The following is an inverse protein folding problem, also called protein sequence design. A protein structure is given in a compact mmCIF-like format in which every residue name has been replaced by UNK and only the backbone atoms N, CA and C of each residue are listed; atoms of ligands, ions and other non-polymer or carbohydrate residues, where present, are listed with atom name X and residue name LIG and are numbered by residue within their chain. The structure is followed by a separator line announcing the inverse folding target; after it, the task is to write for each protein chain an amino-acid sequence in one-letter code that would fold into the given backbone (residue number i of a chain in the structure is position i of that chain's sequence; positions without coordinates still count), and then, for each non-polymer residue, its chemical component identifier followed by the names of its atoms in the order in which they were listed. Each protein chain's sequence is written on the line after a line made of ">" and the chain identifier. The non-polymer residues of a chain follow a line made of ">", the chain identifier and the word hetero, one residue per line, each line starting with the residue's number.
data_IF_398210042201
#
_entry.id   IF_398210042201
#
_cell.length_a   1.000
_cell.length_b   1.000
_cell.length_c   1.000
_cell.angle_alpha   90.00
_cell.angle_beta   90.00
_cell.angle_gamma   90.00
#
_symmetry.space_group_name_H-M   'P 1'
#
loop_
_entity.id
_entity.type
_entity.pdbx_description
1 polymer ?
#
# COMPACT_ATOMS: atom_id res chain seq x y z
N UNK A 1 -25.69 0.26 -1.49
CA UNK A 1 -23.36 -0.21 -1.83
C UNK A 1 -23.76 -1.37 -0.52
N UNK A 2 -23.21 -2.59 -0.79
CA UNK A 2 -22.74 -3.31 0.39
C UNK A 2 -21.35 -2.94 0.50
N UNK A 3 -21.72 -2.82 2.21
CA UNK A 3 -20.41 -1.87 3.11
C UNK A 3 -19.68 -3.64 3.10
N UNK A 4 -19.56 -4.54 2.62
CA UNK A 4 -18.88 -5.47 3.03
C UNK A 4 -17.57 -5.97 3.34
N UNK A 5 -16.87 -4.54 2.85
CA UNK A 5 -15.66 -4.99 3.01
C UNK A 5 -14.49 -3.38 4.03
N UNK A 6 -14.52 -4.19 4.85
CA UNK A 6 -13.94 -2.84 6.60
C UNK A 6 -12.34 -2.64 5.77
N UNK A 7 -11.86 -3.58 5.02
CA UNK A 7 -10.13 -3.21 4.65
C UNK A 7 -9.89 -2.58 3.55
N UNK A 8 -8.81 -1.65 3.58
CA UNK A 8 -8.38 -0.96 2.14
C UNK A 8 -8.27 -2.16 1.27
N UNK A 9 -7.77 -2.15 0.48
CA UNK A 9 -7.56 -2.48 -1.00
C UNK A 9 -8.12 -2.06 -2.02
N UNK A 10 -7.29 -2.72 -3.56
CA UNK A 10 -7.16 -1.61 -4.87
C UNK A 10 -8.24 -1.73 -5.06
N UNK A 11 -9.31 -2.69 -4.87
CA UNK A 11 -10.67 -2.87 -6.13
C UNK A 11 -11.75 -1.27 -5.27
N UNK A 12 -11.02 -0.97 -3.58
CA UNK A 12 -11.81 0.01 -3.50
C UNK A 12 -11.61 1.64 -3.99
N UNK A 13 -10.34 1.72 -4.65
CA UNK A 13 -10.03 2.77 -5.33
C UNK A 13 -10.32 2.85 -6.86
N UNK A 14 -10.60 1.64 -7.33
CA UNK A 14 -11.17 1.25 -8.47
C UNK A 14 -12.97 1.79 -8.47
N UNK A 15 -13.49 1.19 -7.27
CA UNK A 15 -14.74 1.02 -7.02
C UNK A 15 -15.53 3.03 -6.83
N UNK A 16 -14.09 3.68 -5.98
CA UNK A 16 -14.37 5.19 -5.50
C UNK A 16 -13.89 6.39 -6.58
N UNK A 17 -13.44 5.90 -7.95
CA UNK A 17 -13.25 6.21 -8.98
C UNK A 17 -14.61 6.88 -10.05
N UNK A 18 -14.52 7.86 -10.43
CA UNK A 18 -15.32 8.63 -11.67
C UNK A 18 -15.49 8.08 -12.80
N UNK A 19 -13.67 7.61 -12.72
CA UNK A 19 -13.48 6.84 -14.76
C UNK A 19 -12.23 5.93 -14.30
N UNK A 20 -12.35 4.79 -15.07
CA UNK A 20 -10.96 4.21 -14.66
C UNK A 20 -10.55 3.88 -16.18
N UNK A 21 -9.17 3.81 -16.24
CA UNK A 21 -8.25 4.01 -17.05
C UNK A 21 -7.64 3.01 -17.07
N UNK A 22 -7.97 1.89 -17.71
CA UNK A 22 -6.99 0.57 -17.88
C UNK A 22 -6.61 0.10 -19.29
N UNK A 23 -7.28 0.85 -20.02
CA UNK A 23 -6.88 -0.30 -21.26
C UNK A 23 -5.95 1.04 -22.55
N UNK A 24 -5.50 0.44 -23.25
CA UNK A 24 -4.49 1.30 -24.21
C UNK A 24 -5.56 1.96 -25.14
N UNK A 25 -4.80 2.66 -26.01
CA UNK A 25 -5.70 3.24 -27.25
C UNK A 25 -6.94 3.77 -26.91
N UNK A 26 -7.43 4.31 -25.80
CA UNK A 26 -9.15 4.84 -25.75
C UNK A 26 -8.82 6.18 -25.09
N UNK A 27 -7.70 7.16 -25.97
CA UNK A 27 -7.39 8.30 -25.47
C UNK A 27 -9.27 9.22 -25.30
N UNK A 28 -9.10 9.18 -26.99
CA UNK A 28 -10.48 10.34 -26.99
C UNK A 28 -12.02 9.56 -26.45
N UNK A 29 -11.65 8.70 -26.26
CA UNK A 29 -13.41 8.23 -24.94
C UNK A 29 -13.04 8.55 -24.38
N UNK A 30 -11.65 8.15 -22.99
CA UNK A 30 -11.68 8.70 -21.74
C UNK A 30 -11.57 10.35 -21.39
N UNK A 31 -11.18 10.76 -22.66
CA UNK A 31 -11.15 12.55 -22.69
C UNK A 31 -12.73 12.85 -22.39
N UNK A 32 -13.13 12.38 -23.81
CA UNK A 32 -14.82 12.80 -23.38
C UNK A 32 -15.59 12.41 -22.51
N UNK A 33 -15.47 11.28 -21.88
CA UNK A 33 -16.11 10.64 -20.57
C UNK A 33 -15.50 11.87 -19.16
N UNK A 34 -14.39 12.09 -19.39
CA UNK A 34 -13.82 13.10 -18.24
C UNK A 34 -14.46 14.93 -18.46
N UNK A 35 -14.54 14.78 -19.90
CA UNK A 35 -15.21 16.29 -20.05
C UNK A 35 -16.98 15.85 -19.71
N UNK A 36 -17.54 14.95 -19.71
CA UNK A 36 -18.98 14.58 -19.45
C UNK A 36 -19.08 14.57 -17.95
N UNK A 37 -18.17 14.15 -17.06
CA UNK A 37 -18.37 14.21 -15.69
C UNK A 37 -17.74 15.52 -15.55
N UNK A 38 -17.10 16.74 -15.99
CA UNK A 38 -16.54 17.80 -15.28
C UNK A 38 -18.26 18.85 -16.00
N UNK A 39 -18.69 18.40 -16.48
CA UNK A 39 -20.22 18.80 -16.68
C UNK A 39 -21.10 19.21 -15.46
N UNK A 40 -21.28 17.45 -14.55
CA UNK A 40 -21.65 17.73 -13.09
C UNK A 40 -21.07 17.62 -12.23
N UNK A 41 -19.40 17.23 -11.83
CA UNK A 41 -18.58 17.62 -11.24
C UNK A 41 -17.47 18.88 -10.91
N UNK A 42 -17.89 19.09 -9.75
CA UNK A 42 -16.41 19.99 -9.55
C UNK A 42 -15.03 19.06 -9.44
N UNK A 43 -15.09 18.51 -8.99
CA UNK A 43 -13.59 17.83 -9.05
C UNK A 43 -13.64 15.92 -9.42
N UNK A 44 -13.33 15.66 -10.49
CA UNK A 44 -13.29 14.25 -10.89
C UNK A 44 -12.01 13.77 -10.22
N UNK A 45 -11.96 11.78 -9.87
CA UNK A 45 -11.57 11.08 -9.60
C UNK A 45 -11.57 10.04 -10.31
N UNK A 46 -10.23 10.36 -10.88
CA UNK A 46 -9.24 9.36 -11.79
C UNK A 46 -8.56 8.02 -11.83
N UNK A 47 -8.89 6.92 -11.72
CA UNK A 47 -8.00 6.03 -11.69
C UNK A 47 -7.18 5.49 -13.28
N UNK A 48 -5.65 5.48 -12.88
CA UNK A 48 -4.89 5.41 -14.11
C UNK A 48 -4.76 4.15 -13.42
N UNK A 49 -4.06 3.01 -14.64
CA UNK A 49 -3.11 1.76 -14.90
C UNK A 49 -2.33 2.63 -14.39
N UNK A 50 -0.63 2.33 -13.66
CA UNK A 50 0.64 2.52 -13.62
C UNK A 50 1.15 2.52 -15.23
N UNK A 51 1.25 1.86 -15.66
CA UNK A 51 1.54 1.18 -16.93
C UNK A 51 1.44 2.01 -17.89
N UNK A 52 0.14 2.65 -17.94
CA UNK A 52 -0.44 3.14 -18.97
C UNK A 52 0.04 4.99 -18.80
N UNK A 53 0.37 5.48 -17.82
CA UNK A 53 0.53 6.59 -17.58
C UNK A 53 0.86 7.60 -19.00
N UNK A 54 2.23 6.98 -19.68
CA UNK A 54 2.88 7.27 -20.68
C UNK A 54 1.95 7.30 -21.71
N UNK A 55 0.62 6.76 -21.90
CA UNK A 55 0.05 6.89 -22.36
C UNK A 55 -1.40 7.62 -22.90
N UNK A 56 -1.17 8.36 -21.06
CA UNK A 56 -2.40 9.15 -21.27
C UNK A 56 -2.27 10.30 -20.24
N UNK A 57 -0.68 10.95 -20.26
CA UNK A 57 -0.27 12.07 -19.61
C UNK A 57 -0.70 13.36 -20.57
N UNK A 58 -0.90 13.12 -21.69
CA UNK A 58 -1.19 14.02 -22.49
C UNK A 58 -2.78 14.27 -22.11
N UNK A 59 -3.63 13.92 -21.97
CA UNK A 59 -5.31 14.27 -21.44
C UNK A 59 -5.00 14.42 -20.29
N UNK A 60 -3.91 14.25 -18.79
CA UNK A 60 -3.80 14.74 -17.59
C UNK A 60 -3.51 16.40 -17.47
N UNK A 61 -2.79 16.50 -18.46
CA UNK A 61 -1.90 18.13 -19.26
C UNK A 61 -3.16 18.84 -19.57
N UNK A 62 -4.18 18.13 -20.50
CA UNK A 62 -4.95 18.91 -21.40
C UNK A 62 -6.45 19.67 -19.91
N UNK A 63 -7.03 18.55 -19.26
CA UNK A 63 -7.65 19.00 -18.35
C UNK A 63 -8.07 20.63 -17.79
N UNK A 64 -8.26 21.62 -17.86
CA UNK A 64 -8.79 22.23 -17.20
C UNK A 64 -9.64 22.50 -15.91
N UNK A 65 -9.81 21.57 -15.29
CA UNK A 65 -10.96 21.67 -14.25
C UNK A 65 -10.16 20.76 -13.01
N UNK A 66 -10.23 20.54 -11.88
CA UNK A 66 -9.91 20.13 -11.09
C UNK A 66 -9.99 18.65 -11.13
N UNK A 67 -8.60 17.69 -10.61
CA UNK A 67 -9.32 15.94 -10.83
C UNK A 67 -8.13 15.62 -9.46
N UNK A 68 -8.47 14.40 -8.95
CA UNK A 68 -7.89 13.85 -8.10
C UNK A 68 -7.31 12.26 -8.74
N UNK A 69 -5.77 12.05 -9.03
CA UNK A 69 -5.12 10.86 -9.69
C UNK A 69 -5.28 9.88 -8.68
N UNK A 70 -5.40 8.54 -9.25
CA UNK A 70 -5.44 7.17 -8.46
C UNK A 70 -4.59 6.17 -9.00
N UNK A 71 -3.17 6.16 -8.76
CA UNK A 71 -2.49 5.21 -9.83
C UNK A 71 -2.17 3.91 -8.97
N UNK A 72 -2.22 2.63 -9.56
CA UNK A 72 -2.16 1.17 -9.48
C UNK A 72 -2.01 0.74 -10.20
N UNK A 73 -2.44 -0.75 -9.61
CA UNK A 73 -2.52 -1.89 -10.23
C UNK A 73 -0.58 -2.82 -10.92
N UNK A 74 0.29 -2.03 -10.92
CA UNK A 74 1.79 -3.14 -11.01
C UNK A 74 2.53 -2.65 -9.66
N UNK A 75 3.52 -3.13 -9.18
CA UNK A 75 4.49 -3.01 -8.40
C UNK A 75 5.51 -1.81 -8.93
N UNK A 76 5.24 -1.12 -10.09
CA UNK A 76 5.81 0.27 -10.44
C UNK A 76 6.20 1.54 -9.83
N UNK A 77 7.12 1.71 -9.29
CA UNK A 77 6.94 2.62 -8.34
C UNK A 77 6.54 3.95 -9.17
N UNK A 78 5.98 4.74 -8.55
CA UNK A 78 5.34 6.01 -8.95
C UNK A 78 5.13 7.28 -7.78
N UNK A 79 5.38 8.21 -8.57
CA UNK A 79 6.15 8.93 -9.33
C UNK A 79 7.99 9.02 -8.24
N UNK A 80 9.00 9.04 -8.96
CA UNK A 80 9.18 8.89 -10.46
C UNK A 80 9.47 7.33 -10.73
N UNK A 81 9.42 7.43 -12.13
CA UNK A 81 8.92 6.09 -12.78
C UNK A 81 10.48 5.48 -12.54
N UNK A 82 10.63 4.51 -11.57
CA UNK A 82 11.44 3.47 -11.80
C UNK A 82 11.71 2.01 -12.60
N UNK A 83 10.71 1.67 -13.46
CA UNK A 83 10.49 0.54 -13.34
C UNK A 83 9.71 0.44 -15.63
N UNK A 84 9.97 1.08 -16.20
CA UNK A 84 9.83 1.00 -17.25
C UNK A 84 11.02 0.94 -18.17
N UNK A 85 11.48 0.14 -19.12
CA UNK A 85 12.57 0.03 -19.62
C UNK A 85 12.77 1.40 -20.67
N UNK A 86 12.11 2.47 -20.45
CA UNK A 86 12.35 3.67 -20.88
C UNK A 86 12.98 4.39 -19.75
N UNK A 87 14.21 4.86 -19.87
CA UNK A 87 15.43 5.66 -19.87
C UNK A 87 14.07 7.15 -20.33
N UNK A 88 13.54 7.17 -20.30
CA UNK A 88 12.33 8.69 -20.24
C UNK A 88 12.26 9.66 -19.69
N UNK A 89 13.56 10.27 -19.59
CA UNK A 89 13.61 11.31 -18.76
C UNK A 89 12.68 12.55 -19.24
N UNK A 90 12.31 12.54 -20.54
CA UNK A 90 11.50 13.03 -21.16
C UNK A 90 9.74 12.69 -20.05
N UNK A 91 9.47 11.52 -19.87
CA UNK A 91 8.06 11.12 -19.16
C UNK A 91 9.08 11.79 -17.58
N UNK A 92 9.67 11.48 -17.02
CA UNK A 92 9.91 12.34 -15.66
C UNK A 92 9.95 13.41 -15.61
N UNK A 93 10.50 14.16 -16.27
CA UNK A 93 9.86 15.92 -16.54
C UNK A 93 8.72 16.10 -16.50
N UNK A 94 7.88 15.52 -17.23
CA UNK A 94 6.52 15.86 -17.40
C UNK A 94 5.50 15.04 -16.25
N UNK A 95 6.26 14.01 -15.26
CA UNK A 95 5.26 13.68 -14.11
C UNK A 95 5.89 14.40 -13.35
N UNK A 96 6.56 15.29 -13.25
CA UNK A 96 7.25 16.50 -11.96
C UNK A 96 6.36 17.55 -12.54
N UNK A 97 6.29 18.07 -13.52
CA UNK A 97 5.82 18.76 -14.37
C UNK A 97 4.14 18.93 -13.59
N UNK A 98 3.16 17.51 -13.88
CA UNK A 98 1.91 17.05 -13.96
C UNK A 98 1.62 17.67 -12.13
N UNK A 99 2.66 16.98 -11.26
CA UNK A 99 2.25 17.26 -9.86
C UNK A 99 2.19 18.79 -9.45
N UNK A 100 3.28 19.59 -10.62
CA UNK A 100 3.01 21.15 -10.44
C UNK A 100 1.64 21.57 -10.57
N UNK A 101 1.07 20.78 -11.49
CA UNK A 101 -0.73 21.63 -12.23
C UNK A 101 -1.09 22.22 -11.37
N UNK A 102 -1.89 23.39 -11.40
CA UNK A 102 -2.79 23.36 -10.88
C UNK A 102 -4.23 22.29 -10.24
N UNK A 103 -4.98 22.18 -11.42
CA UNK A 103 -5.77 20.73 -11.88
C UNK A 103 -5.72 19.79 -10.92
N UNK A 104 -4.47 19.32 -10.75
CA UNK A 104 -4.02 17.96 -10.10
C UNK A 104 -4.21 18.72 -8.51
N UNK A 105 -5.37 18.09 -8.21
CA UNK A 105 -5.85 18.40 -6.51
C UNK A 105 -4.96 17.44 -5.41
N UNK A 106 -5.06 16.05 -5.96
CA UNK A 106 -4.15 14.98 -5.09
C UNK A 106 -3.78 13.94 -6.14
N UNK A 107 -2.65 13.14 -5.35
CA UNK A 107 -2.61 12.02 -6.53
C UNK A 107 -2.08 11.36 -5.29
N UNK A 108 -3.05 9.59 -5.45
CA UNK A 108 -2.80 8.72 -4.50
C UNK A 108 -2.32 7.83 -5.31
N UNK A 109 -1.15 7.40 -5.25
CA UNK A 109 0.11 6.27 -5.76
C UNK A 109 0.20 4.85 -4.79
N UNK A 110 0.07 3.91 -5.81
CA UNK A 110 1.21 2.49 -4.76
C UNK A 110 2.62 2.76 -5.40
N UNK A 111 2.85 2.38 -4.28
CA UNK A 111 4.75 2.25 -4.01
C UNK A 111 5.65 4.21 -4.23
N UNK A 112 4.68 5.47 -4.41
CA UNK A 112 5.75 6.32 -4.74
C UNK A 112 7.04 6.19 -4.10
N UNK A 113 7.79 6.77 -4.68
CA UNK A 113 9.38 6.71 -4.08
C UNK A 113 9.79 7.88 -3.70
N UNK A 114 8.79 9.12 -3.91
CA UNK A 114 9.34 10.76 -3.43
C UNK A 114 8.42 11.13 -2.53
N UNK A 115 8.71 12.14 -1.86
CA UNK A 115 7.72 12.84 -1.06
C UNK A 115 7.35 14.01 -2.33
N UNK A 116 6.26 14.27 -1.63
CA UNK A 116 5.37 15.79 -2.42
C UNK A 116 4.20 15.96 -1.88
N UNK A 117 3.94 17.35 -1.50
CA UNK A 117 2.48 17.98 -1.06
C UNK A 117 1.60 17.45 -1.23
N UNK A 118 1.33 17.25 -2.97
CA UNK A 118 0.11 16.60 -3.77
C UNK A 118 0.07 14.66 -3.46
N UNK A 119 0.75 14.20 -3.37
CA UNK A 119 1.16 12.79 -3.63
C UNK A 119 1.56 11.84 -2.25
N UNK A 120 0.93 10.99 -2.16
CA UNK A 120 0.69 10.41 -0.78
C UNK A 120 0.61 8.89 -1.32
N UNK A 121 1.25 7.79 -0.31
CA UNK A 121 0.92 6.29 -0.56
C UNK A 121 -0.20 6.07 -0.59
N UNK A 122 -0.84 5.02 -0.51
CA UNK A 122 -1.96 4.50 0.06
C UNK A 122 -1.10 2.51 0.30
N UNK A 123 -2.28 2.44 1.20
CA UNK A 123 -1.56 0.85 1.74
C UNK A 123 -2.24 -0.24 0.27
N UNK A 124 -1.28 -1.17 0.20
CA UNK A 124 -1.53 -2.04 -1.12
C UNK A 124 -2.53 -3.27 -0.34
N UNK A 125 -2.87 -2.74 1.18
CA UNK A 125 -3.70 -3.88 1.61
C UNK A 125 -3.44 -5.79 1.50
N UNK A 126 -4.20 -6.16 2.10
CA UNK A 126 -4.08 -7.98 1.97
C UNK A 126 -4.43 -8.29 0.54
N UNK A 127 -3.53 -10.16 0.21
CA UNK A 127 -3.60 -10.23 -0.76
C UNK A 127 -4.66 -11.14 -1.08
N UNK A 128 -5.55 -11.16 -0.73
CA UNK A 128 -6.70 -11.77 -0.99
C UNK A 128 -8.09 -11.10 -2.07
N UNK A 129 -7.86 -9.44 -2.21
CA UNK A 129 -8.65 -8.88 -2.78
C UNK A 129 -8.08 -9.36 -5.07
N UNK A 130 -6.96 -9.21 -4.72
CA UNK A 130 -6.29 -9.74 -6.35
C UNK A 130 -6.82 -10.56 -6.81
N UNK A 131 -7.80 -11.25 -6.35
CA UNK A 131 -8.99 -12.77 -6.62
C UNK A 131 -10.10 -11.92 -7.76
N UNK A 132 -10.83 -11.02 -6.80
CA UNK A 132 -12.27 -11.03 -6.63
C UNK A 132 -12.83 -10.09 -7.96
N UNK A 133 -12.36 -9.68 -9.15
CA UNK A 133 -13.16 -9.13 -9.75
C UNK A 133 -13.03 -9.78 -11.35
N UNK A 134 -11.30 -9.94 -12.05
CA UNK A 134 -11.58 -9.96 -13.12
C UNK A 134 -10.58 -11.36 -13.61
N UNK A 135 -10.00 -11.59 -12.64
CA UNK A 135 -8.92 -12.93 -13.33
C UNK A 135 -8.79 -14.06 -12.80
N UNK A 136 -9.44 -14.36 -11.58
CA UNK A 136 -10.07 -15.44 -11.28
C UNK A 136 -10.97 -15.88 -10.90
N UNK A 137 -11.65 -17.30 -11.05
CA UNK A 137 -13.04 -17.15 -10.64
C UNK A 137 -13.15 -18.03 -9.35
N UNK A 138 -14.54 -17.91 -8.70
CA UNK A 138 -15.57 -18.85 -7.57
C UNK A 138 -14.47 -19.09 -6.31
N UNK A 139 -13.36 -18.60 -6.23
CA UNK A 139 -12.65 -18.70 -4.70
C UNK A 139 -13.26 -17.65 -3.87
N UNK A 140 -14.02 -16.86 -4.48
CA UNK A 140 -13.83 -15.40 -3.86
C UNK A 140 -14.33 -15.61 -2.27
N UNK A 141 -15.00 -16.09 -2.12
CA UNK A 141 -16.09 -16.34 -0.55
C UNK A 141 -15.54 -17.01 0.10
N UNK A 142 -14.03 -18.17 -0.13
CA UNK A 142 -13.54 -18.48 1.02
C UNK A 142 -12.53 -17.57 1.80
N UNK A 143 -12.00 -16.51 1.35
CA UNK A 143 -10.93 -15.92 1.83
C UNK A 143 -11.18 -14.32 2.15
N UNK A 144 -12.52 -14.34 2.00
CA UNK A 144 -12.89 -12.95 2.74
C UNK A 144 -14.00 -13.24 3.82
N UNK A 145 -14.37 -14.97 3.83
CA UNK A 145 -15.40 -15.24 5.09
C UNK A 145 -13.80 -15.46 6.23
N UNK A 146 -12.62 -16.14 5.33
CA UNK A 146 -11.60 -16.08 6.70
C UNK A 146 -11.10 -15.13 7.45
N UNK A 147 -10.79 -13.80 6.46
CA UNK A 147 -10.89 -12.83 7.02
C UNK A 147 -11.05 -11.87 7.67
N UNK A 148 -12.91 -11.84 7.93
CA UNK A 148 -13.72 -11.00 8.53
C UNK A 148 -14.29 -12.31 9.63
N UNK A 149 -13.90 -13.59 9.58
CA UNK A 149 -13.86 -14.37 10.67
C UNK A 149 -12.56 -14.29 11.90
N UNK A 150 -11.52 -13.50 11.06
CA UNK A 150 -9.99 -14.05 11.91
C UNK A 150 -9.63 -12.04 12.28
N UNK A 151 -10.11 -11.43 11.86
CA UNK A 151 -9.81 -10.21 11.56
C UNK A 151 -10.41 -8.49 12.36
N UNK A 152 -11.33 -9.65 12.59
CA UNK A 152 -12.27 -8.26 12.99
C UNK A 152 -11.75 -7.40 14.23
N UNK A 153 -10.85 -7.62 14.88
CA UNK A 153 -10.30 -6.64 15.94
C UNK A 153 -8.82 -6.73 16.09
N UNK A 154 -8.15 -5.69 15.42
CA UNK A 154 -6.64 -6.03 15.53
C UNK A 154 -6.41 -5.60 16.83
N UNK A 155 -5.88 -4.36 17.05
CA UNK A 155 -5.54 -3.97 18.44
C UNK A 155 -6.16 -4.91 20.00
N UNK A 156 -7.41 -5.73 19.46
CA UNK A 156 -7.58 -6.76 20.44
C UNK A 156 -6.40 -8.23 20.07
N UNK A 157 -6.39 -8.41 19.28
CA UNK A 157 -5.83 -9.72 18.92
C UNK A 157 -4.58 -9.04 19.70
N UNK A 158 -3.81 -8.42 19.32
CA UNK A 158 -2.15 -7.77 19.58
C UNK A 158 -2.22 -7.88 21.42
N UNK A 159 -3.54 -7.22 21.81
CA UNK A 159 -3.45 -7.75 23.19
C UNK A 159 -3.55 -8.65 23.84
N UNK A 160 -3.90 -10.06 23.11
CA UNK A 160 -3.95 -11.16 23.31
C UNK A 160 -2.68 -12.03 23.25
N UNK A 161 -1.91 -11.53 24.44
CA UNK A 161 -0.31 -12.33 24.58
C UNK A 161 -0.33 -14.30 24.57
N UNK A 162 -1.60 -14.12 24.63
CA UNK A 162 -2.05 -16.09 25.69
C UNK A 162 -2.00 -17.12 23.83
N UNK A 163 -2.54 -15.98 23.38
CA UNK A 163 -2.35 -16.63 21.60
C UNK A 163 -1.23 -16.22 20.81
N UNK A 164 -0.15 -15.58 21.46
CA UNK A 164 1.26 -15.40 20.81
C UNK A 164 2.47 -16.26 21.49
N UNK A 165 2.93 -17.59 21.22
CA UNK A 165 3.53 -18.07 22.16
C UNK A 165 4.79 -18.22 21.39
N UNK A 166 4.99 -17.72 19.89
CA UNK A 166 6.14 -17.90 19.17
C UNK A 166 6.22 -15.82 19.33
N UNK A 167 7.78 -15.68 18.92
CA UNK A 167 8.25 -14.49 18.94
C UNK A 167 8.22 -13.91 17.48
N UNK A 168 8.99 -14.65 16.08
CA UNK A 168 8.89 -14.43 15.03
C UNK A 168 8.75 -14.89 13.68
N UNK A 169 7.61 -14.93 13.55
CA UNK A 169 7.82 -15.02 11.88
C UNK A 169 8.86 -14.51 10.74
N UNK A 170 9.04 -15.71 10.03
CA UNK A 170 10.41 -15.21 9.39
C UNK A 170 10.02 -16.53 8.37
N UNK A 171 10.21 -15.62 7.22
CA UNK A 171 10.08 -16.70 5.72
C UNK A 171 9.83 -15.52 4.17
N UNK A 172 10.21 -15.66 3.13
CA UNK A 172 9.39 -15.34 2.34
C UNK A 172 10.93 -15.44 0.89
N UNK A 173 10.15 -15.41 0.00
CA UNK A 173 10.56 -15.74 -1.37
C UNK A 173 11.87 -14.95 -1.48
N UNK A 174 12.63 -15.58 -1.61
CA UNK A 174 14.31 -15.00 -1.70
C UNK A 174 14.19 -14.19 -3.15
N UNK A 175 13.84 -15.29 -4.72
CA UNK A 175 14.06 -14.95 -5.79
C UNK A 175 12.90 -13.22 -5.87
N UNK A 176 12.44 -12.81 -5.18
CA UNK A 176 11.48 -11.76 -5.07
C UNK A 176 12.35 -10.63 -4.92
N UNK A 177 13.12 -9.83 -6.21
CA UNK A 177 13.56 -8.53 -5.95
C UNK A 177 12.67 -7.35 -6.84
N UNK A 178 13.20 -6.38 -6.05
CA UNK A 178 12.63 -5.02 -7.36
C UNK A 178 13.98 -4.55 -7.95
N UNK A 179 14.34 -4.62 -9.19
CA UNK A 179 15.21 -4.46 -9.97
C UNK A 179 15.53 -2.71 -9.89
N UNK A 180 14.66 -2.13 -9.56
CA UNK A 180 14.60 -0.75 -9.96
C UNK A 180 14.35 -0.14 -8.67
N UNK A 181 14.40 -0.60 -7.56
CA UNK A 181 14.38 0.24 -5.77
C UNK A 181 16.05 -0.45 -5.55
N UNK A 182 16.98 0.16 -6.21
CA UNK A 182 18.41 -0.05 -6.24
C UNK A 182 18.63 0.41 -4.31
N UNK A 183 18.17 0.69 -3.49
CA UNK A 183 18.16 0.72 -1.96
C UNK A 183 18.46 -0.83 -1.91
N UNK A 184 17.15 -1.25 -2.08
CA UNK A 184 16.98 -3.07 -1.91
C UNK A 184 17.08 -3.77 -3.01
N UNK A 185 18.30 -3.85 -3.21
CA UNK A 185 19.18 -4.72 -4.41
C UNK A 185 19.46 -5.52 -3.11
N UNK A 186 18.91 -6.90 -3.19
CA UNK A 186 19.59 -8.07 -2.31
C UNK A 186 19.12 -7.94 -1.32
N UNK A 187 18.18 -7.23 -0.68
CA UNK A 187 17.82 -7.18 0.70
C UNK A 187 17.35 -8.48 1.47
N UNK A 188 16.48 -8.92 0.65
CA UNK A 188 15.92 -10.05 1.52
C UNK A 188 16.93 -11.03 1.53
N UNK A 189 18.21 -11.37 0.56
CA UNK A 189 19.64 -12.01 1.19
C UNK A 189 20.00 -11.55 2.61
N UNK A 190 20.11 -10.45 2.64
CA UNK A 190 21.24 -9.96 3.59
C UNK A 190 19.90 -9.62 4.99
N UNK A 191 18.65 -9.98 5.04
CA UNK A 191 18.04 -9.71 5.94
C UNK A 191 17.75 -11.65 6.41
N UNK A 192 17.82 -12.84 5.26
CA UNK A 192 17.80 -13.97 6.05
C UNK A 192 19.34 -14.55 6.32
N UNK A 193 20.27 -13.60 5.82
CA UNK A 193 21.61 -14.07 6.11
C UNK A 193 21.87 -13.44 7.34
N UNK A 194 21.53 -12.77 8.29
CA UNK A 194 21.63 -12.21 9.37
C UNK A 194 20.54 -12.61 10.17
N UNK A 195 19.20 -12.97 9.83
CA UNK A 195 18.49 -13.07 11.45
C UNK A 195 18.62 -14.59 11.35
N UNK A 196 19.15 -15.39 10.15
CA UNK A 196 19.29 -17.03 10.34
C UNK A 196 20.27 -17.43 11.60
N UNK A 197 21.01 -16.79 12.05
CA UNK A 197 22.00 -16.15 12.90
C UNK A 197 21.42 -16.38 14.56
N UNK A 198 20.23 -16.36 14.34
CA UNK A 198 19.51 -15.68 15.72
C UNK A 198 17.75 -16.84 15.71
N UNK A 199 17.11 -17.12 14.47
CA UNK A 199 16.05 -17.33 14.31
C UNK A 199 15.71 -18.49 13.56
N UNK A 200 14.64 -19.34 13.75
CA UNK A 200 14.71 -20.53 13.02
C UNK A 200 13.99 -19.76 11.73
N UNK A 201 14.09 -20.34 10.30
CA UNK A 201 13.03 -19.78 9.48
C UNK A 201 12.06 -20.90 8.83
N UNK A 202 10.55 -20.48 8.74
CA UNK A 202 9.88 -21.53 8.94
C UNK A 202 8.79 -21.09 7.70
N UNK A 203 8.78 -22.83 7.51
CA UNK A 203 8.15 -23.32 6.22
C UNK A 203 6.78 -22.82 5.77
N UNK A 204 7.03 -22.76 4.52
CA UNK A 204 5.96 -22.34 3.59
C UNK A 204 4.87 -23.45 3.81
N UNK A 205 3.88 -22.74 3.99
CA UNK A 205 2.42 -23.02 4.19
C UNK A 205 1.51 -22.88 3.20
N UNK A 206 0.04 -23.35 2.97
CA UNK A 206 -0.89 -22.72 2.31
C UNK A 206 -1.70 -21.27 2.72
N UNK A 207 -2.04 -20.92 1.95
CA UNK A 207 -2.51 -19.57 2.35
C UNK A 207 -3.44 -19.43 3.71
N UNK A 208 -4.46 -20.19 3.61
CA UNK A 208 -5.47 -20.26 4.97
C UNK A 208 -4.62 -20.64 6.34
N UNK A 209 -3.90 -21.44 5.88
CA UNK A 209 -2.37 -21.86 7.43
C UNK A 209 -1.99 -21.14 7.69
N UNK A 210 -1.45 -19.93 6.51
CA UNK A 210 -0.63 -19.15 7.15
C UNK A 210 -1.52 -17.90 7.74
N UNK A 211 -2.23 -17.78 7.62
CA UNK A 211 -2.91 -16.20 8.48
C UNK A 211 -3.32 -16.62 9.72
N UNK A 212 -3.28 -18.15 9.84
CA UNK A 212 -4.10 -18.42 11.59
C UNK A 212 -2.06 -18.83 12.19
N UNK A 213 -1.48 -19.07 11.01
CA UNK A 213 0.25 -19.18 11.89
C UNK A 213 0.25 -17.57 12.04
N UNK A 214 0.41 -16.84 11.29
CA UNK A 214 0.58 -15.35 11.51
C UNK A 214 0.42 -14.85 12.95
N UNK A 215 -1.24 -15.31 13.32
CA UNK A 215 -1.94 -14.80 14.61
C UNK A 215 -0.52 -15.39 15.74
N UNK A 216 -0.16 -16.27 15.81
CA UNK A 216 0.27 -16.92 16.92
C UNK A 216 1.41 -16.30 16.78
N UNK A 217 2.36 -15.43 16.32
CA UNK A 217 3.74 -14.83 16.33
C UNK A 217 3.23 -13.12 16.85
N UNK A 218 4.14 -13.07 17.54
CA UNK A 218 4.51 -11.46 18.15
C UNK A 218 4.75 -10.48 16.78
N UNK A 219 5.80 -10.82 16.27
CA UNK A 219 6.44 -10.35 15.18
C UNK A 219 6.16 -10.83 13.51
N UNK A 220 6.08 -10.37 12.18
CA UNK A 220 6.56 -10.99 11.37
C UNK A 220 7.43 -9.97 10.12
N UNK A 221 8.79 -10.87 9.79
CA UNK A 221 9.02 -9.89 9.00
C UNK A 221 8.65 -9.90 7.43
N UNK A 222 8.48 -8.61 6.94
CA UNK A 222 7.55 -8.24 5.93
C UNK A 222 8.77 -7.28 5.12
N UNK A 223 9.74 -7.98 4.58
CA UNK A 223 11.12 -7.22 3.44
C UNK A 223 9.98 -7.06 2.47
N UNK A 224 10.54 -5.69 1.59
CA UNK A 224 10.06 -5.10 0.37
C UNK A 224 9.81 -6.76 -0.85
N UNK A 225 9.53 -6.26 -1.75
CA UNK A 225 9.20 -7.69 -3.01
C UNK A 225 9.14 -6.81 -4.28
N UNK A 226 8.75 -6.84 -5.61
CA UNK A 226 8.84 -6.02 -6.51
C UNK A 226 8.39 -4.40 -5.96
N UNK A 227 7.23 -4.38 -5.22
CA UNK A 227 7.23 -3.35 -5.14
C UNK A 227 7.60 -3.00 -3.37
N UNK A 228 7.90 -1.50 -2.93
CA UNK A 228 8.19 -1.61 -1.36
C UNK A 228 7.05 -1.76 -0.19
N UNK A 229 6.20 -1.60 -0.68
CA UNK A 229 4.78 -1.95 0.46
C UNK A 229 4.80 -3.93 0.02
N UNK A 230 4.52 -4.04 0.89
CA UNK A 230 3.66 -5.58 0.41
C UNK A 230 2.66 -6.04 1.56
N UNK A 231 1.81 -7.01 1.03
CA UNK A 231 0.26 -7.75 1.45
C UNK A 231 0.89 -7.95 2.55
N UNK A 232 2.22 -8.32 3.36
CA UNK A 232 2.16 -9.64 4.39
C UNK A 232 2.39 -8.12 5.60
N UNK A 233 2.57 -7.05 5.14
CA UNK A 233 2.94 -5.98 6.31
C UNK A 233 1.22 -5.81 7.07
N UNK A 234 0.56 -5.30 5.93
CA UNK A 234 -0.88 -5.76 6.22
C UNK A 234 -1.83 -6.93 6.83
N UNK A 235 -1.18 -7.99 6.27
CA UNK A 235 -2.04 -8.83 6.64
C UNK A 235 -1.38 -9.13 8.28
N UNK A 236 -0.30 -9.19 8.84
CA UNK A 236 0.15 -9.14 10.09
C UNK A 236 -0.76 -8.15 10.85
N UNK A 237 -0.51 -7.13 10.31
CA UNK A 237 -1.21 -5.50 11.30
C UNK A 237 -2.62 -6.31 11.62
N UNK A 238 -3.70 -6.83 10.72
CA UNK A 238 -4.76 -7.50 10.84
C UNK A 238 -4.68 -8.88 11.75
N UNK A 239 -3.90 -9.47 11.88
CA UNK A 239 -3.86 -10.59 12.70
C UNK A 239 -3.41 -9.95 14.00
N UNK A 240 -3.18 -8.81 14.25
CA UNK A 240 -2.18 -8.67 16.05
C UNK A 240 -1.06 -8.83 15.98
N UNK A 241 -0.27 -9.10 14.82
CA UNK A 241 1.01 -9.68 14.77
C UNK A 241 2.06 -8.34 13.94
N UNK A 242 2.78 -7.67 14.76
CA UNK A 242 4.13 -6.52 14.81
C UNK A 242 4.12 -6.83 13.04
N UNK A 243 4.65 -5.89 12.42
CA UNK A 243 5.45 -6.09 10.95
C UNK A 243 6.94 -5.97 11.49
N UNK A 244 8.07 -6.28 11.17
CA UNK A 244 9.43 -5.82 11.11
C UNK A 244 9.46 -5.14 8.98
N UNK A 245 9.69 -3.93 8.90
CA UNK A 245 9.60 -3.76 7.82
C UNK A 245 11.23 -3.27 7.48
N UNK A 246 11.49 -2.53 6.25
CA UNK A 246 12.96 -1.80 5.72
C UNK A 246 12.44 -1.19 5.77
N UNK A 247 13.05 0.30 6.00
CA UNK A 247 12.56 1.66 5.61
C UNK A 247 13.04 2.30 3.98
N UNK A 248 11.56 2.92 3.85
CA UNK A 248 11.56 3.39 2.52
C UNK A 248 10.67 4.49 2.48
N UNK A 249 10.67 5.30 1.63
CA UNK A 249 9.81 6.82 1.12
C UNK A 249 8.45 6.70 1.30
N UNK A 250 8.00 5.59 2.16
CA UNK A 250 6.42 5.02 2.38
C UNK A 250 6.18 4.86 3.85
N UNK A 251 7.36 4.86 4.82
CA UNK A 251 7.39 4.99 6.28
C UNK A 251 6.44 6.20 7.06
N UNK A 252 6.28 6.95 6.25
CA UNK A 252 5.12 7.66 7.10
C UNK A 252 3.45 7.13 6.90
N UNK A 253 3.41 6.15 6.05
CA UNK A 253 2.43 5.68 6.00
C UNK A 253 2.00 4.87 7.65
N UNK A 254 3.14 4.14 8.32
CA UNK A 254 3.33 3.24 8.85
C UNK A 254 2.87 4.35 10.86
N UNK A 255 3.26 5.87 10.47
CA UNK A 255 3.47 6.67 11.47
C UNK A 255 2.57 6.13 13.09
N UNK A 256 1.41 6.11 12.57
CA UNK A 256 -0.23 5.63 14.00
C UNK A 256 0.12 3.93 13.68
N UNK A 257 0.97 3.74 13.53
CA UNK A 257 0.69 2.21 13.29
C UNK A 257 1.76 1.13 14.01
N UNK A 258 1.53 0.21 15.00
CA UNK A 258 2.83 -0.66 15.98
C UNK A 258 3.46 -1.41 14.34
N UNK A 259 4.66 -0.84 14.19
CA UNK A 259 5.60 -1.16 13.26
C UNK A 259 7.10 -1.59 14.00
N UNK A 260 7.49 -1.88 13.60
CA UNK A 260 9.69 -1.77 13.16
C UNK A 260 9.96 -1.55 11.94
N UNK A 261 10.28 -0.20 12.09
CA UNK A 261 11.64 -0.02 10.53
C UNK A 261 12.67 -0.10 10.93
N UNK A 262 13.34 -0.64 9.85
CA UNK A 262 14.78 -1.30 10.18
C UNK A 262 15.90 -0.40 9.00
N UNK A 263 16.67 0.05 8.72
CA UNK A 263 17.42 0.47 8.12
C UNK A 263 17.94 -0.59 7.64
N UNK A 264 18.72 -0.59 6.21
CA UNK A 264 19.05 -1.95 5.52
C UNK A 264 20.69 -2.76 5.96
N UNK A 265 21.25 -1.53 7.02
CA UNK A 265 22.56 -2.05 7.55
C UNK A 265 22.37 -2.44 8.85
N UNK A 266 21.01 -2.26 9.84
CA UNK A 266 20.65 -2.37 11.05
C UNK A 266 20.06 -3.58 11.19
N UNK A 267 19.69 -4.79 10.47
CA UNK A 267 19.26 -5.86 10.55
C UNK A 267 19.89 -6.95 11.70
N UNK A 268 21.53 -7.20 11.93
CA UNK A 268 22.08 -7.32 13.06
C UNK A 268 21.45 -7.05 14.42
N UNK A 269 20.87 -5.68 14.32
CA UNK A 269 20.54 -5.05 15.63
C UNK A 269 19.02 -6.00 16.19
N UNK A 270 18.53 -7.18 15.13
CA UNK A 270 17.07 -7.49 15.36
C UNK A 270 17.68 -8.96 15.99
N UNK A 271 16.88 -9.23 18.00
CA UNK A 271 17.98 -10.31 18.74
C UNK A 271 16.54 -10.65 19.27
N UNK A 272 16.98 -11.51 19.94
CA UNK A 272 15.45 -12.34 20.32
C UNK A 272 14.97 -10.94 21.92
N UNK A 273 16.24 -10.59 22.65
CA UNK A 273 16.04 -9.56 23.95
C UNK A 273 15.60 -8.47 23.24
N UNK A 274 15.76 -7.90 21.90
CA UNK A 274 15.60 -6.62 21.32
C UNK A 274 13.87 -6.69 21.23
N UNK A 275 13.64 -7.79 20.45
CA UNK A 275 12.11 -7.85 19.82
C UNK A 275 11.31 -8.38 21.38
N UNK A 276 11.74 -9.10 22.28
CA UNK A 276 11.15 -8.99 23.76
C UNK A 276 10.60 -7.43 24.15
N UNK A 277 11.74 -7.22 24.40
CA UNK A 277 11.71 -5.31 24.86
C UNK A 277 10.79 -4.33 23.84
N UNK A 278 11.04 -4.52 22.98
CA UNK A 278 10.23 -3.72 21.54
C UNK A 278 8.27 -4.37 21.99
N UNK A 279 8.29 -5.59 22.09
CA UNK A 279 7.04 -5.90 22.53
C UNK A 279 6.12 -5.32 23.26
N UNK A 280 6.84 -5.77 24.85
CA UNK A 280 6.46 -4.90 26.06
C UNK A 280 6.22 -3.42 25.55
N UNK A 281 7.13 -2.55 24.93
CA UNK A 281 7.27 -1.04 24.60
C UNK A 281 5.89 -0.73 23.71
N UNK A 282 5.59 -1.59 23.14
CA UNK A 282 3.97 -1.35 21.81
C UNK A 282 3.60 -1.99 22.19
N UNK A 283 2.96 -3.04 23.82
CA UNK A 283 1.60 -2.96 24.17
C UNK A 283 1.44 -2.04 25.16
N UNK A 284 2.10 -1.49 26.00
CA UNK A 284 2.58 -0.31 26.55
C UNK A 284 1.59 0.51 26.49
N UNK A 285 2.12 1.10 25.29
CA UNK A 285 1.67 2.08 24.75
C UNK A 285 0.11 1.57 23.24
N UNK A 286 -0.21 0.82 23.49
CA UNK A 286 -1.26 -0.25 22.52
C UNK A 286 -1.96 1.31 22.21
N UNK A 287 -2.59 1.75 23.11
CA UNK A 287 -3.45 3.40 22.96
C UNK A 287 -3.11 4.16 22.27
N UNK A 288 -1.91 4.29 22.20
CA UNK A 288 -1.51 4.96 20.92
C UNK A 288 -1.24 5.43 19.92
N UNK A 289 -1.48 3.98 19.09
CA UNK A 289 -1.72 3.77 18.38
C UNK A 289 -3.12 3.57 17.01
N UNK A 290 -3.17 4.02 16.04
CA UNK A 290 -4.41 4.22 15.26
C UNK A 290 -4.71 3.49 13.92
N UNK A 291 -5.18 2.35 14.60
CA UNK A 291 -5.56 1.11 13.18
C UNK A 291 -6.86 1.85 12.07
N UNK A 292 -7.25 3.15 12.23
CA UNK A 292 -8.15 3.48 11.48
C UNK A 292 -7.58 3.35 9.93
N UNK A 293 -6.54 3.73 9.62
CA UNK A 293 -5.79 3.35 8.59
C UNK A 293 -5.93 2.21 7.35
N UNK A 294 -6.30 1.11 8.49
CA UNK A 294 -6.32 0.24 7.74
C UNK A 294 -7.87 -0.30 7.50
N UNK A 295 -8.99 0.50 7.43
CA UNK A 295 -9.68 0.68 7.41
C UNK A 295 -10.73 1.36 5.88
N UNK A 296 -11.22 1.00 4.96
CA UNK A 296 -12.42 1.17 3.92
C UNK A 296 -12.55 2.92 4.48
N UNK A 297 -12.87 3.09 5.49
CA UNK A 297 -13.65 4.51 6.10
C UNK A 297 -12.66 5.60 5.82
N UNK A 298 -11.62 5.28 6.51
CA UNK A 298 -10.65 6.41 6.66
C UNK A 298 -10.39 7.01 5.55
N UNK A 299 -10.18 5.90 4.45
CA UNK A 299 -9.33 6.41 2.99
C UNK A 299 -10.87 7.53 2.29
N UNK A 300 -12.12 6.80 2.71
CA UNK A 300 -13.20 7.22 2.42
C UNK A 300 -13.19 8.99 2.57
N UNK A 301 -12.80 9.08 3.87
CA UNK A 301 -12.86 10.65 4.34
C UNK A 301 -11.23 11.04 4.11
N UNK A 302 -11.11 10.39 3.22
CA UNK A 302 -9.15 11.44 3.31
C UNK A 302 -9.60 11.36 2.13
N UNK A 303 -10.04 10.93 1.01
CA UNK A 303 -10.51 11.62 -0.71
C UNK A 303 -11.75 12.07 -0.66
N UNK A 304 -12.56 12.80 0.06
CA UNK A 304 -14.03 13.48 0.28
C UNK A 304 -12.90 14.97 1.11
N UNK A 305 -11.90 14.56 2.13
CA UNK A 305 -11.61 15.94 2.31
C UNK A 305 -10.74 16.79 1.14
N UNK A 306 -9.85 15.85 0.40
CA UNK A 306 -9.04 16.58 -0.91
C UNK A 306 -9.83 17.25 -1.90
N UNK A 307 -11.45 16.59 -2.27
CA UNK A 307 -12.03 17.18 -2.83
C UNK A 307 -12.54 18.63 -2.57
N UNK A 308 -13.09 18.48 -0.80
CA UNK A 308 -13.27 19.51 -0.89
C UNK A 308 -12.27 20.67 -0.24
N UNK A 309 -11.41 20.50 0.24
CA UNK A 309 -9.93 21.34 0.41
C UNK A 309 -9.83 22.30 -0.99
N UNK A 310 -10.31 21.78 -2.07
CA UNK A 310 -10.09 22.60 -3.29
C UNK A 310 -11.71 23.75 -3.62
N UNK A 311 -13.13 23.51 -2.76
CA UNK A 311 -13.81 24.29 -2.40
C UNK A 311 -13.85 25.32 -1.75
N UNK A 312 -12.70 25.46 -0.84
CA UNK A 312 -12.59 26.40 -0.34
C UNK A 312 -11.67 27.21 -0.39
N UNK A 313 -10.98 27.30 -0.89
CA UNK A 313 -10.13 28.16 -1.72
C UNK A 313 -9.03 28.13 -0.58
N UNK A 314 -8.12 26.93 -0.68
CA UNK A 314 -6.73 27.35 0.61
C UNK A 314 -5.87 28.22 0.40
N UNK A 315 -5.69 29.51 1.59
CA UNK A 315 -4.80 30.14 1.39
C UNK A 315 -3.30 29.93 1.20
N UNK A 316 -2.93 30.88 0.26
CA UNK A 316 -1.29 30.13 0.41
C UNK A 316 -0.43 30.04 1.56
N UNK A 317 0.00 28.96 1.41
CA UNK A 317 0.99 29.05 2.70
C UNK A 317 2.66 29.63 2.54
#
# INVERSE_FOLDING_TARGET
>A
MNNSEPFIAIDFWINYSDIVMEHKNQAEKYEDEINKLHETKNCVVIFLKTDLIHCYIDILFSLEKPFILITASNDDHCPPFLSYPVDDEMLKIRVDALMEKPELIFWFAKNPCILHRKLSAYPLGPKWQWKTTRFFGEDKKTHLHIYNSLCMTPKKKMLDSSNKPFLLYFNFNQTTNNPLYTPHKNIRHTIKTELIKRFSWNKNVPFETYMHVLNTYKFCVSPPGRGIDTHRCWEALMMGTIPILCSTPIDYLFDNLPVIIVNDNEWDKITPEYLTQQYEIILKNIEKYDFTSLYTDYWIKMLSSKKNDHDVGCPPL
#
